data_IF_793486634338
#
_entry.id   IF_793486634338
#
_cell.length_a   1.000
_cell.length_b   1.000
_cell.length_c   1.000
_cell.angle_alpha   90.00
_cell.angle_beta   90.00
_cell.angle_gamma   90.00
#
_symmetry.space_group_name_H-M   'P 1'
#
loop_
_entity.id
_entity.type
_entity.pdbx_description
1 polymer ?
#
# COMPACT_ATOMS: atom_id res chain seq x y z
N UNK A 1 -8.28 4.91 -10.56
CA UNK A 1 -7.31 4.48 -11.80
C UNK A 1 -6.14 4.79 -11.06
N UNK A 2 -5.89 5.74 -10.18
CA UNK A 2 -4.64 6.36 -9.38
C UNK A 2 -3.73 5.62 -8.68
N UNK A 3 -4.98 4.69 -7.70
CA UNK A 3 -3.77 3.62 -6.86
C UNK A 3 -3.29 2.61 -7.84
N UNK A 4 -4.30 1.86 -8.54
CA UNK A 4 -3.80 0.70 -9.45
C UNK A 4 -2.54 1.00 -9.90
N UNK A 5 -2.23 2.35 -10.71
CA UNK A 5 -1.14 2.74 -10.86
C UNK A 5 -0.12 2.32 -10.82
N UNK A 6 -0.09 3.36 -9.19
CA UNK A 6 0.92 3.49 -8.54
C UNK A 6 1.46 2.08 -7.86
N UNK A 7 0.47 1.26 -7.14
CA UNK A 7 1.30 0.03 -6.91
C UNK A 7 1.77 -0.72 -8.09
N UNK A 8 1.34 -0.70 -9.60
CA UNK A 8 1.84 -1.51 -10.81
C UNK A 8 3.48 -0.31 -11.02
N UNK A 9 3.27 0.83 -11.00
CA UNK A 9 4.75 1.39 -11.09
C UNK A 9 5.53 1.48 -9.63
N UNK A 10 5.31 0.91 -8.23
CA UNK A 10 5.79 0.50 -7.35
C UNK A 10 6.62 -0.43 -7.66
N UNK A 11 5.84 -1.78 -8.31
CA UNK A 11 6.60 -3.11 -8.33
C UNK A 11 7.59 -2.86 -9.39
N UNK A 12 7.45 -2.37 -10.47
CA UNK A 12 8.60 -2.53 -11.91
C UNK A 12 9.84 -1.07 -11.30
N UNK A 13 9.30 -0.16 -10.08
CA UNK A 13 10.45 0.41 -9.61
C UNK A 13 11.12 0.13 -8.84
N UNK A 14 10.85 -1.15 -8.25
CA UNK A 14 11.49 -1.96 -6.89
C UNK A 14 12.11 -3.01 -7.90
N UNK A 15 11.81 -3.68 -8.36
CA UNK A 15 12.52 -4.18 -10.05
C UNK A 15 13.59 -3.83 -10.48
N UNK A 16 13.63 -2.74 -10.52
CA UNK A 16 14.72 -1.96 -11.60
C UNK A 16 15.18 -1.78 -10.63
N UNK A 17 15.44 -1.08 -8.93
CA UNK A 17 15.90 -0.71 -8.36
C UNK A 17 17.00 -2.13 -7.47
N UNK A 18 16.63 -3.10 -7.65
CA UNK A 18 17.39 -4.39 -7.33
C UNK A 18 17.97 -4.53 -8.14
N UNK A 19 17.70 -4.68 -9.66
CA UNK A 19 18.67 -4.97 -10.69
C UNK A 19 19.74 -4.66 -10.93
N UNK A 20 19.76 -2.92 -10.10
CA UNK A 20 20.92 -2.04 -10.12
C UNK A 20 21.91 -2.41 -8.96
N UNK A 21 21.35 -3.09 -7.76
CA UNK A 21 22.52 -3.70 -6.84
C UNK A 21 23.16 -4.52 -7.13
N UNK A 22 22.57 -5.61 -7.93
CA UNK A 22 23.40 -6.29 -8.82
C UNK A 22 24.75 -6.05 -9.26
N UNK A 23 24.08 -4.88 -10.41
CA UNK A 23 25.07 -4.25 -11.29
C UNK A 23 25.79 -3.50 -10.87
N UNK A 24 25.89 -2.91 -9.68
CA UNK A 24 26.72 -1.70 -8.91
C UNK A 24 28.16 -2.33 -8.28
N UNK A 25 28.80 -1.29 -9.31
CA UNK A 25 30.48 -1.72 -8.44
C UNK A 25 30.73 -1.13 -7.38
N UNK A 26 30.32 -0.67 -6.70
CA UNK A 26 31.04 -0.10 -5.38
C UNK A 26 29.45 0.32 -4.29
N UNK A 27 30.49 0.37 -3.27
CA UNK A 27 29.59 -0.11 -1.78
C UNK A 27 28.79 1.40 -1.71
N UNK A 28 28.97 2.28 -2.38
CA UNK A 28 28.34 3.59 -1.81
C UNK A 28 27.33 3.53 -2.31
N UNK A 29 27.18 3.16 -4.01
CA UNK A 29 26.09 3.09 -4.53
C UNK A 29 25.32 2.22 -4.07
N UNK A 30 25.38 0.62 -4.08
CA UNK A 30 24.78 -0.09 -3.16
C UNK A 30 23.71 0.13 -1.75
N UNK A 31 24.27 1.25 -0.64
CA UNK A 31 23.99 1.75 0.12
C UNK A 31 22.83 3.08 -0.59
N UNK A 32 23.55 3.75 -1.21
CA UNK A 32 21.88 4.84 -2.18
C UNK A 32 20.89 4.19 -2.79
N UNK A 33 20.65 2.62 -3.14
CA UNK A 33 20.09 1.91 -3.98
C UNK A 33 19.51 1.32 -2.49
N UNK A 34 19.88 1.18 -1.85
CA UNK A 34 19.39 0.46 -0.70
C UNK A 34 18.30 1.50 -0.23
N UNK A 35 18.70 2.87 0.54
CA UNK A 35 18.22 3.82 1.10
C UNK A 35 17.30 3.89 0.01
N UNK A 36 17.16 4.21 -1.44
CA UNK A 36 15.69 4.32 -2.40
C UNK A 36 14.60 3.09 -1.91
N UNK A 37 14.85 1.66 -2.07
CA UNK A 37 14.29 0.79 -1.94
C UNK A 37 13.25 1.34 -0.52
N UNK A 38 14.12 1.40 0.57
CA UNK A 38 13.18 1.34 1.70
C UNK A 38 12.51 2.87 2.14
N UNK A 39 12.80 3.45 0.98
CA UNK A 39 11.77 4.86 0.39
C UNK A 39 10.64 4.58 0.03
N UNK A 40 10.92 3.49 -1.18
CA UNK A 40 9.74 3.43 -1.88
C UNK A 40 8.75 2.16 -0.89
N UNK A 41 9.68 1.20 -0.36
CA UNK A 41 8.79 0.19 0.34
C UNK A 41 8.01 1.28 1.62
N UNK A 42 8.27 1.94 2.38
CA UNK A 42 7.19 2.87 3.18
C UNK A 42 6.66 3.70 2.71
N UNK A 43 6.98 4.27 0.99
CA UNK A 43 5.78 4.86 0.39
C UNK A 43 4.60 3.70 0.58
N UNK A 44 4.90 2.48 -0.03
CA UNK A 44 4.41 1.50 -0.20
C UNK A 44 3.18 1.22 0.25
N UNK A 45 3.53 0.80 2.35
CA UNK A 45 2.90 0.62 3.22
C UNK A 45 2.44 1.90 3.80
N UNK A 46 2.55 3.03 3.23
CA UNK A 46 1.46 4.12 3.49
C UNK A 46 0.39 4.25 2.57
N UNK A 47 0.66 3.90 1.26
CA UNK A 47 -0.69 3.49 0.04
C UNK A 47 -1.35 2.52 1.02
N UNK A 48 -0.95 1.61 1.51
CA UNK A 48 -1.70 0.82 1.99
C UNK A 48 -3.11 1.32 2.88
N UNK A 49 -1.96 1.70 3.73
CA UNK A 49 -3.14 1.98 5.11
C UNK A 49 -3.87 3.33 4.68
N UNK A 50 -3.82 4.05 3.89
CA UNK A 50 -4.62 4.81 3.51
C UNK A 50 -5.32 4.00 2.86
N UNK A 51 -5.84 2.97 2.04
CA UNK A 51 -6.43 2.40 1.22
C UNK A 51 -7.42 1.91 2.35
N UNK A 52 -7.04 1.37 3.46
CA UNK A 52 -7.59 0.58 4.95
C UNK A 52 -8.06 1.86 5.38
N UNK A 53 -7.25 2.84 5.47
CA UNK A 53 -8.57 4.07 6.11
C UNK A 53 -9.87 4.44 5.43
N UNK A 54 -9.50 4.52 3.92
CA UNK A 54 -10.95 4.49 3.10
C UNK A 54 -11.75 3.87 3.40
N UNK A 55 -11.28 2.68 3.84
CA UNK A 55 -12.55 0.82 3.16
C UNK A 55 -13.27 1.52 5.22
N UNK A 56 -12.53 1.75 5.91
CA UNK A 56 -12.65 1.90 7.44
C UNK A 56 -13.93 3.17 7.58
N UNK A 57 -13.39 4.41 6.56
CA UNK A 57 -14.64 5.38 6.63
C UNK A 57 -15.39 5.50 5.64
N UNK A 58 -15.57 4.46 4.87
CA UNK A 58 -16.85 4.29 4.07
C UNK A 58 -17.98 3.28 4.65
N UNK A 59 -17.33 2.01 5.27
CA UNK A 59 -17.95 1.60 6.34
C UNK A 59 -18.41 2.31 7.44
N UNK A 60 -17.84 3.29 7.34
CA UNK A 60 -18.53 4.28 8.48
C UNK A 60 -19.58 4.64 8.15
N UNK A 61 -19.56 5.61 7.47
CA UNK A 61 -20.13 6.49 6.91
C UNK A 61 -21.33 5.69 6.27
N UNK A 62 -21.54 4.67 5.37
CA UNK A 62 -22.67 3.45 5.23
C UNK A 62 -23.41 2.93 7.01
N UNK A 63 -22.81 2.32 7.85
CA UNK A 63 -23.64 2.23 9.10
C UNK A 63 -24.05 2.78 9.51
N UNK A 64 -23.52 5.01 9.44
CA UNK A 64 -24.01 5.99 10.18
C UNK A 64 -25.50 6.24 9.20
N UNK A 65 -25.50 6.25 8.22
CA UNK A 65 -26.48 6.69 7.14
C UNK A 65 -27.77 5.33 7.25
N UNK A 66 -27.18 3.69 7.58
CA UNK A 66 -28.33 3.00 8.03
C UNK A 66 -28.92 3.51 9.36
N UNK A 67 -28.34 4.02 10.04
CA UNK A 67 -28.71 4.11 11.51
C UNK A 67 -29.70 5.34 11.30
N UNK A 68 -29.20 6.52 10.72
CA UNK A 68 -29.76 8.10 10.30
C UNK A 68 -31.21 7.58 9.73
N UNK A 69 -31.34 6.85 9.18
CA UNK A 69 -32.56 6.20 8.31
C UNK A 69 -33.14 5.52 9.18
N UNK A 70 -33.07 4.68 9.97
CA UNK A 70 -33.47 3.93 11.22
C UNK A 70 -34.18 4.98 12.41
N UNK A 71 -33.62 5.90 12.60
CA UNK A 71 -33.90 6.99 13.90
C UNK A 71 -34.43 8.10 13.49
N UNK A 72 -34.39 8.17 11.97
CA UNK A 72 -34.97 9.60 11.40
C UNK A 72 -37.04 9.52 11.40
N UNK A 73 -37.53 10.67 11.32
CA UNK A 73 -39.20 11.29 11.35
C UNK A 73 -39.22 10.97 9.99
N UNK A 74 -40.11 9.85 9.37
CA UNK A 74 -40.32 9.38 7.83
C UNK A 74 -39.81 10.20 7.55
N UNK A 75 -39.02 9.93 6.25
CA UNK A 75 -38.72 10.09 5.40
C UNK A 75 -39.66 10.45 3.90
N UNK A 76 -39.28 11.73 3.46
CA UNK A 76 -40.64 11.82 1.83
C UNK A 76 -39.97 10.69 1.10
N UNK A 77 -40.70 9.93 0.10
CA UNK A 77 -40.23 8.78 -1.09
C UNK A 77 -38.96 9.58 -1.54
N UNK A 78 -38.89 10.75 -1.92
CA UNK A 78 -37.73 10.77 -2.87
C UNK A 78 -36.75 11.10 -1.65
N UNK A 79 -36.11 11.19 -0.77
CA UNK A 79 -35.32 11.15 0.46
C UNK A 79 -35.17 9.62 0.49
N UNK A 80 -35.87 8.62 0.51
CA UNK A 80 -35.58 7.23 0.57
C UNK A 80 -35.04 6.73 -0.32
N UNK A 81 -35.05 7.38 -1.92
CA UNK A 81 -34.63 7.02 -2.83
C UNK A 81 -32.85 7.24 -2.81
N UNK A 82 -32.76 8.82 -2.30
CA UNK A 82 -31.46 9.09 -2.51
C UNK A 82 -30.51 8.58 -1.25
N UNK A 83 -30.96 8.11 -0.20
CA UNK A 83 -30.38 7.57 0.70
C UNK A 83 -30.01 6.01 0.20
N UNK A 84 -31.12 5.55 -0.63
CA UNK A 84 -30.97 4.07 -0.60
C UNK A 84 -29.66 4.44 -2.12
N UNK A 85 -29.47 5.03 -3.11
CA UNK A 85 -28.50 4.98 -3.89
C UNK A 85 -27.00 5.80 -3.27
N UNK A 86 -27.31 6.18 -2.61
CA UNK A 86 -25.58 6.44 -1.73
C UNK A 86 -25.56 5.61 -0.61
N UNK A 87 -26.47 4.26 -0.16
CA UNK A 87 -25.76 3.10 0.53
C UNK A 87 -25.48 2.10 -0.50
N UNK A 88 -26.44 2.01 -1.82
CA UNK A 88 -25.73 1.19 -2.72
C UNK A 88 -23.94 1.57 -3.54
N UNK A 89 -23.92 3.05 -3.37
CA UNK A 89 -22.80 3.07 -4.07
C UNK A 89 -21.93 2.60 -2.87
N UNK A 90 -22.00 3.06 -1.79
CA UNK A 90 -20.98 3.01 -0.92
C UNK A 90 -20.96 1.18 -0.89
N UNK A 91 -21.70 0.32 -1.05
CA UNK A 91 -21.57 -0.92 -1.20
C UNK A 91 -20.61 -1.23 -2.32
N UNK A 92 -21.16 -0.30 -3.33
CA UNK A 92 -20.14 -0.82 -4.28
C UNK A 92 -18.32 -0.21 -4.38
N UNK A 93 -18.25 0.87 -3.49
CA UNK A 93 -17.12 1.42 -3.14
C UNK A 93 -16.55 -0.01 -2.67
N UNK A 94 -16.99 -0.07 -0.99
CA UNK A 94 -16.29 -1.07 -0.52
C UNK A 94 -16.16 -2.07 -1.04
N UNK A 95 -16.79 -2.87 -1.75
CA UNK A 95 -16.56 -3.92 -2.24
C UNK A 95 -15.17 -3.84 -3.20
N UNK A 96 -15.43 -2.82 -4.52
CA UNK A 96 -13.98 -2.79 -5.24
C UNK A 96 -12.86 -2.63 -4.31
N UNK A 97 -12.64 -1.69 -3.17
CA UNK A 97 -11.53 -1.51 -2.25
C UNK A 97 -11.24 -3.07 -1.67
N UNK A 98 -12.15 -3.62 -1.06
CA UNK A 98 -11.85 -4.70 -0.73
C UNK A 98 -11.04 -6.04 -1.54
N UNK A 99 -12.31 -5.90 -2.46
CA UNK A 99 -11.04 -6.54 -3.60
C UNK A 99 -9.85 -6.39 -4.19
N UNK A 100 -10.00 -5.03 -4.74
CA UNK A 100 -8.32 -4.79 -4.53
C UNK A 100 -7.40 -5.01 -2.95
N UNK A 101 -7.58 -4.95 -2.36
CA UNK A 101 -6.82 -4.78 -0.94
C UNK A 101 -6.33 -6.19 -0.96
N UNK A 102 -7.38 -7.35 -1.18
CA UNK A 102 -7.48 -9.03 -1.84
C UNK A 102 -6.07 -9.28 -2.63
N UNK A 103 -6.48 -8.67 -3.67
CA UNK A 103 -5.91 -8.90 -4.93
C UNK A 103 -3.91 -8.69 -4.33
N UNK A 104 -4.24 -7.46 -3.98
CA UNK A 104 -2.78 -6.41 -3.58
C UNK A 104 -1.91 -7.64 -2.67
N UNK A 105 -2.64 -8.47 -1.63
CA UNK A 105 -2.17 -9.10 -0.47
C UNK A 105 -1.30 -8.13 0.34
N UNK A 106 -0.73 -7.27 1.05
CA UNK A 106 -0.24 -6.60 1.39
C UNK A 106 0.82 -7.15 2.49
N UNK A 107 0.34 -7.69 3.29
CA UNK A 107 0.76 -8.68 4.18
C UNK A 107 2.31 -9.10 3.63
N UNK A 108 1.77 -10.31 2.86
CA UNK A 108 2.87 -11.02 1.63
C UNK A 108 2.93 -10.46 0.90
N UNK A 109 2.83 -9.07 0.40
CA UNK A 109 4.07 -8.15 -0.46
C UNK A 109 4.83 -7.18 0.49
N UNK A 110 4.68 -7.11 1.53
CA UNK A 110 5.57 -6.07 2.19
C UNK A 110 6.20 -7.00 2.93
N UNK A 111 6.05 -8.48 3.48
CA UNK A 111 7.27 -9.36 3.79
C UNK A 111 8.18 -9.61 2.86
N UNK A 112 7.69 -9.89 1.93
CA UNK A 112 8.41 -10.36 0.25
C UNK A 112 9.53 -9.25 0.11
N UNK A 113 8.81 -7.90 -0.22
CA UNK A 113 9.86 -6.65 -0.04
C UNK A 113 10.86 -6.23 1.08
N UNK A 114 10.55 -6.62 2.31
CA UNK A 114 11.04 -6.47 3.24
C UNK A 114 12.95 -7.77 3.07
N UNK A 115 11.73 -8.56 3.05
CA UNK A 115 13.19 -10.09 2.97
C UNK A 115 14.38 -9.37 2.15
N UNK A 116 13.95 -9.17 1.12
CA UNK A 116 14.86 -8.77 -0.08
C UNK A 116 15.66 -7.17 0.59
N UNK A 117 15.17 -6.26 0.73
CA UNK A 117 15.87 -5.08 1.21
C UNK A 117 16.66 -5.37 2.25
N UNK A 118 16.54 -6.46 3.36
CA UNK A 118 16.99 -7.11 4.53
C UNK A 118 18.47 -7.97 3.92
N UNK A 119 18.32 -8.65 2.67
CA UNK A 119 19.03 -9.36 2.32
C UNK A 119 20.47 -8.32 1.59
N UNK A 120 20.00 -7.27 0.56
CA UNK A 120 21.03 -6.41 0.63
C UNK A 120 21.30 -5.59 1.60
N UNK A 121 20.75 -5.60 2.66
CA UNK A 121 21.15 -4.58 4.32
C UNK A 121 22.60 -5.85 4.46
N UNK A 122 22.38 -7.12 4.55
CA UNK A 122 23.13 -8.22 4.80
C UNK A 122 24.76 -8.20 4.29
N UNK A 123 24.34 -8.00 2.75
CA UNK A 123 25.42 -7.96 1.89
C UNK A 123 26.29 -6.74 1.74
N UNK A 124 25.60 -5.34 2.09
CA UNK A 124 26.52 -4.41 2.69
C UNK A 124 27.12 -4.32 3.79
N UNK A 125 26.71 -4.85 4.69
CA UNK A 125 27.46 -5.06 6.39
C UNK A 125 28.46 -6.18 6.10
N UNK A 126 28.35 -7.66 5.25
CA UNK A 126 29.50 -8.12 5.15
C UNK A 126 30.54 -7.61 4.17
N UNK A 127 30.04 -7.02 3.09
CA UNK A 127 31.05 -6.03 2.08
C UNK A 127 31.88 -4.92 3.01
N UNK A 128 31.33 -4.76 3.96
CA UNK A 128 31.80 -3.31 5.11
C UNK A 128 32.66 -3.86 6.21
N UNK A 129 32.46 -5.12 6.58
CA UNK A 129 33.52 -5.72 7.42
C UNK A 129 34.62 -6.40 6.48
N UNK A 130 34.73 -6.79 5.49
CA UNK A 130 35.76 -7.39 4.25
C UNK A 130 36.29 -6.44 4.08
N UNK A 131 36.00 -5.12 4.07
CA UNK A 131 36.77 -4.12 3.31
C UNK A 131 37.46 -3.35 5.32
N UNK A 132 37.20 -3.49 5.97
CA UNK A 132 37.64 -3.43 7.08
C UNK A 132 38.83 -3.97 7.58
N UNK A 133 38.67 -5.35 7.72
CA UNK A 133 39.74 -5.97 7.74
C UNK A 133 40.80 -6.13 6.90
N UNK A 134 40.92 -5.25 5.70
CA UNK A 134 42.00 -5.38 4.56
C UNK A 134 42.94 -3.62 4.68
N UNK A 135 42.24 -2.75 5.34
CA UNK A 135 42.93 -1.92 5.98
C UNK A 135 43.91 -1.90 7.08
#
# INVERSE_FOLDING_TARGET
MGDLKFFKDFKQKFESLEKQVVVAEDLAQVRQISVQLATELEKYKQAINNCFDSLWDKRNKHNQLLADSMNSQPLEPEQYKQIASQLKQLDCDIKALTDFIKQVNPEVTIAHYEERLNAINEQISSLEQSASFRR
#
